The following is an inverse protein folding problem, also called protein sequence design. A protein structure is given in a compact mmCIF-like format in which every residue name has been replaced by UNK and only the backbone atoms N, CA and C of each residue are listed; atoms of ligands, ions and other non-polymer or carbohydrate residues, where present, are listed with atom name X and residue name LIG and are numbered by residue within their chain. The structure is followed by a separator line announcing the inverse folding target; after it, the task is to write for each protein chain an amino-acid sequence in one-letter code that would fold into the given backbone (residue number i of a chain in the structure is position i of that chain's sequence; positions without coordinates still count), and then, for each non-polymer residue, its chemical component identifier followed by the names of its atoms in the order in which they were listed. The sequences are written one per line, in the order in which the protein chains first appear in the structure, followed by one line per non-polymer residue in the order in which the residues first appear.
data_IF_433890397007
#
_entry.id   IF_433890397007
#
_cell.length_a   1.000
_cell.length_b   1.000
_cell.length_c   1.000
_cell.angle_alpha   90.00
_cell.angle_beta   90.00
_cell.angle_gamma   90.00
#
_symmetry.space_group_name_H-M   'P 1'
#
loop_
_entity.id
_entity.type
_entity.pdbx_description
1 polymer ?
#
# COMPACT_ATOMS: atom_id res chain seq x y z
N UNK A 1 8.55 3.10 3.24
CA UNK A 1 8.27 3.86 4.43
C UNK A 1 7.60 3.10 5.87
N UNK A 2 5.91 3.12 5.18
CA UNK A 2 4.82 2.40 5.87
C UNK A 2 5.52 1.36 6.83
N UNK A 3 5.74 0.44 6.13
CA UNK A 3 6.88 -0.70 7.17
C UNK A 3 7.92 -0.71 7.56
N UNK A 4 8.56 0.51 7.77
CA UNK A 4 9.65 0.13 8.71
C UNK A 4 9.32 1.09 9.82
N UNK A 5 10.04 1.37 11.08
CA UNK A 5 8.98 2.00 12.35
C UNK A 5 8.96 3.44 12.13
N UNK A 6 9.54 4.41 10.97
CA UNK A 6 9.24 5.45 10.79
C UNK A 6 7.42 6.07 9.95
N UNK A 7 7.15 6.86 10.70
CA UNK A 7 5.69 7.76 10.46
C UNK A 7 6.17 8.43 9.42
N UNK A 8 5.09 7.86 8.53
CA UNK A 8 4.58 8.02 6.54
C UNK A 8 3.88 9.59 7.22
N UNK A 9 3.00 9.85 7.79
CA UNK A 9 2.01 10.88 8.02
C UNK A 9 2.48 11.98 8.60
N UNK A 10 4.02 11.70 9.59
CA UNK A 10 4.64 12.78 10.37
C UNK A 10 5.47 13.16 9.46
N UNK A 11 5.82 12.62 8.28
CA UNK A 11 6.61 12.79 7.50
C UNK A 11 5.95 13.74 6.32
N UNK A 12 4.76 13.48 5.63
CA UNK A 12 3.81 14.08 5.01
C UNK A 12 3.36 15.71 5.79
N UNK A 13 3.31 15.36 6.59
CA UNK A 13 3.03 17.02 7.75
C UNK A 13 4.13 17.64 7.25
N UNK A 14 5.21 17.01 7.71
CA UNK A 14 6.35 17.79 7.99
C UNK A 14 6.83 18.53 6.67
N UNK A 15 7.06 18.10 5.39
CA UNK A 15 7.32 18.57 4.42
C UNK A 15 6.02 19.12 3.61
N UNK A 16 5.01 19.34 4.02
CA UNK A 16 3.83 19.53 3.99
C UNK A 16 3.08 19.26 2.37
N UNK A 17 3.41 18.08 2.09
CA UNK A 17 2.56 17.08 1.37
C UNK A 17 1.55 17.37 0.77
N UNK A 18 1.51 18.01 -0.19
CA UNK A 18 0.08 18.44 -0.47
C UNK A 18 -0.69 17.78 -1.94
N UNK A 19 -1.81 18.28 -1.92
CA UNK A 19 -2.16 17.84 -3.67
C UNK A 19 -1.84 16.68 -4.40
N UNK A 20 -1.70 16.96 -6.00
CA UNK A 20 -1.48 15.45 -6.04
C UNK A 20 -0.24 15.03 -5.63
N UNK A 21 0.64 15.34 -5.37
CA UNK A 21 1.87 14.38 -4.83
C UNK A 21 1.59 13.99 -3.59
N UNK A 22 0.45 14.14 -2.21
CA UNK A 22 -0.20 13.48 -1.20
C UNK A 22 -0.76 12.75 -1.92
N UNK A 23 -1.52 12.86 -2.76
CA UNK A 23 -2.32 11.69 -3.46
C UNK A 23 -1.69 10.12 -4.02
N UNK A 24 -0.93 10.92 -4.91
CA UNK A 24 0.48 9.73 -5.01
C UNK A 24 0.98 9.45 -3.77
N UNK A 25 1.28 9.78 -3.03
CA UNK A 25 1.86 9.27 -1.45
C UNK A 25 1.18 8.29 -1.06
N UNK A 26 -0.11 8.46 -1.01
CA UNK A 26 -1.28 8.02 0.05
C UNK A 26 -1.38 6.66 -0.99
N UNK A 27 -1.32 6.64 -2.25
CA UNK A 27 -1.64 5.58 -2.91
C UNK A 27 -0.52 4.74 -3.38
N UNK A 28 0.60 4.82 -2.83
CA UNK A 28 1.66 4.10 -2.67
C UNK A 28 1.67 3.28 -1.10
N UNK A 29 1.40 3.87 -0.37
CA UNK A 29 0.98 2.94 1.14
C UNK A 29 -0.41 2.24 0.84
N UNK A 30 -1.07 2.83 -0.30
CA UNK A 30 -2.55 1.90 -0.28
C UNK A 30 -2.13 0.60 -1.06
N UNK A 31 -1.19 0.61 -1.85
CA UNK A 31 -0.80 -0.33 -2.60
C UNK A 31 0.31 -1.47 -1.83
N UNK A 32 1.26 -0.95 -1.44
CA UNK A 32 1.53 -1.54 -0.67
C UNK A 32 1.10 -2.33 0.41
N UNK A 33 -0.14 -1.78 1.54
CA UNK A 33 -0.91 -2.55 2.24
C UNK A 33 -1.56 -3.64 1.31
N UNK A 34 -2.01 -3.57 0.23
CA UNK A 34 -2.62 -4.43 -0.30
C UNK A 34 -1.81 -5.24 -0.85
N UNK A 35 -0.38 -5.42 -1.42
CA UNK A 35 0.65 -6.52 -1.40
C UNK A 35 0.83 -7.42 -0.10
N UNK A 36 0.89 -6.55 0.89
CA UNK A 36 1.26 -7.75 1.94
C UNK A 36 -0.05 -7.98 2.58
N UNK A 37 -1.36 -7.58 2.14
CA UNK A 37 -2.23 -8.27 2.91
C UNK A 37 -2.44 -9.38 2.15
N UNK A 38 -2.74 -9.60 0.67
CA UNK A 38 -2.61 -10.73 -0.78
C UNK A 38 -1.38 -11.50 -0.34
N UNK A 39 -0.32 -11.06 0.22
CA UNK A 39 0.92 -12.08 0.90
C UNK A 39 1.09 -12.94 2.24
N UNK A 40 -0.25 -12.09 2.82
CA UNK A 40 -0.18 -12.65 4.21
C UNK A 40 -1.48 -13.53 3.99
N UNK A 41 -2.27 -13.15 3.51
CA UNK A 41 -3.67 -14.40 3.49
C UNK A 41 -3.87 -15.75 3.87
N UNK A 42 -2.70 -16.30 2.73
CA UNK A 42 -2.99 -17.73 3.15
C UNK A 42 -1.36 -18.05 3.57
N UNK A 43 -0.94 -17.40 4.44
CA UNK A 43 0.68 -17.71 5.40
C UNK A 43 0.85 -17.32 6.14
N UNK A 44 -0.45 -16.49 7.07
CA UNK A 44 -0.55 -15.97 8.29
C UNK A 44 -1.88 -16.28 8.78
N UNK A 45 -1.81 -16.14 10.04
CA UNK A 45 -2.79 -16.45 10.87
C UNK A 45 -3.89 -14.98 10.72
N UNK A 46 -5.52 -15.14 10.46
CA UNK A 46 -6.43 -14.32 10.09
C UNK A 46 -6.51 -12.65 10.62
N UNK A 47 -5.75 -12.82 12.30
CA UNK A 47 -5.87 -12.16 12.75
C UNK A 47 -4.25 -10.83 12.51
N UNK A 48 -3.65 -11.62 12.23
CA UNK A 48 -2.18 -10.92 11.64
C UNK A 48 -2.66 -10.29 10.24
N UNK A 49 -3.36 -10.64 9.21
CA UNK A 49 -3.17 -10.42 7.79
C UNK A 49 -4.51 -8.97 8.37
N UNK A 50 -5.61 -9.38 9.46
CA UNK A 50 -6.85 -8.21 9.58
C UNK A 50 -5.92 -6.71 10.18
N UNK A 51 -5.00 -6.98 11.36
CA UNK A 51 -4.31 -5.74 11.81
C UNK A 51 -3.32 -5.37 10.89
N UNK A 52 -2.57 -6.29 9.87
CA UNK A 52 -2.14 -5.29 8.56
C UNK A 52 -3.16 -4.53 7.75
N UNK A 53 -4.54 -4.99 7.91
CA UNK A 53 -5.33 -4.68 6.26
C UNK A 53 -5.61 -3.10 6.84
N UNK A 54 -5.61 -2.89 8.59
CA UNK A 54 -6.25 -2.33 9.65
C UNK A 54 -5.16 -0.93 9.82
N UNK A 55 -3.99 -0.62 8.98
CA UNK A 55 -2.75 0.22 9.44
C UNK A 55 -1.85 -0.79 10.07
N UNK A 56 -1.80 -2.04 10.42
CA UNK A 56 -0.54 -2.79 11.32
C UNK A 56 0.15 -3.11 10.41
N UNK A 57 0.73 -2.44 9.22
CA UNK A 57 1.66 -2.85 8.76
C UNK A 57 3.57 -3.26 9.35
N UNK A 58 3.18 -2.19 10.46
CA UNK A 58 4.53 -2.48 10.73
C UNK A 58 5.31 -3.91 11.38
N UNK A 59 3.87 -4.28 11.65
CA UNK A 59 4.08 -6.08 11.94
C UNK A 59 4.56 -6.58 11.35
N UNK A 60 4.89 -6.11 9.95
CA UNK A 60 6.03 -6.32 8.63
C UNK A 60 7.21 -6.40 9.00
N UNK A 61 7.66 -5.18 9.94
CA UNK A 61 8.85 -4.86 10.21
C UNK A 61 10.53 -5.66 10.00
N UNK A 62 9.67 -7.33 10.85
CA UNK A 62 10.99 -8.05 10.71
C UNK A 62 10.75 -8.31 9.79
N UNK A 63 10.06 -8.94 9.02
CA UNK A 63 10.02 -9.71 7.43
C UNK A 63 10.61 -8.82 7.06
N UNK A 64 10.64 -7.20 6.72
CA UNK A 64 11.20 -6.38 5.82
C UNK A 64 12.78 -6.40 5.97
N UNK A 65 13.47 -6.22 7.15
CA UNK A 65 14.85 -6.35 7.43
C UNK A 65 15.19 -7.59 7.14
N UNK A 66 14.69 -8.63 7.52
CA UNK A 66 15.08 -10.38 7.07
C UNK A 66 15.49 -10.63 5.91
N UNK A 67 14.13 -9.75 5.33
CA UNK A 67 14.12 -10.35 3.43
C UNK A 67 13.34 -9.06 2.72
N UNK A 68 14.67 -8.00 2.58
CA UNK A 68 14.24 -6.53 1.66
C UNK A 68 13.53 -6.72 0.56
N UNK A 69 13.58 -8.28 -0.12
CA UNK A 69 13.04 -8.30 -1.43
C UNK A 69 11.87 -8.12 -1.44
N UNK A 70 10.68 -8.05 -0.21
CA UNK A 70 9.76 -7.48 -0.30
C UNK A 70 9.16 -6.38 -0.45
N UNK A 71 10.52 -5.52 -0.73
CA UNK A 71 10.14 -4.35 -1.09
C UNK A 71 10.25 -4.24 -2.53
N UNK A 72 10.22 -5.27 -3.48
CA UNK A 72 10.09 -5.50 -5.06
C UNK A 72 8.58 -5.18 -5.26
N UNK A 73 8.04 -6.61 -4.72
CA UNK A 73 6.71 -6.08 -5.12
C UNK A 73 5.66 -5.23 -4.69
N UNK A 74 5.84 -4.23 -3.58
CA UNK A 74 5.39 -3.27 -3.33
C UNK A 74 5.66 -2.18 -3.68
N UNK A 75 7.34 -2.00 -4.31
CA UNK A 75 7.23 -0.66 -5.55
C UNK A 75 7.04 -1.27 -6.63
N UNK A 76 6.97 -1.82 -7.34
CA UNK A 76 5.99 -2.30 -8.83
C UNK A 76 4.54 -2.01 -8.82
N UNK A 77 4.01 -2.33 -7.43
CA UNK A 77 2.75 -2.73 -7.09
C UNK A 77 2.42 -0.73 -6.67
N UNK A 78 3.61 0.14 -6.47
CA UNK A 78 2.83 1.39 -6.09
C UNK A 78 2.66 2.18 -7.70
N UNK A 79 4.14 1.88 -8.17
CA UNK A 79 4.36 2.64 -9.39
C UNK A 79 3.07 2.45 -10.27
N UNK A 80 2.41 1.40 -10.79
CA UNK A 80 1.47 0.82 -11.48
C UNK A 80 0.23 1.78 -10.57
N UNK A 81 -0.02 1.53 -9.22
CA UNK A 81 -0.67 2.30 -9.10
C UNK A 81 -1.01 4.01 -8.59
N UNK A 82 0.09 4.12 -9.13
CA UNK A 82 0.58 6.10 -9.15
C UNK A 82 -0.41 6.26 -10.97
N UNK A 83 -0.80 5.62 -11.73
CA UNK A 83 -1.04 6.07 -12.93
C UNK A 83 -1.97 6.70 -12.32
N UNK A 84 -3.74 5.81 -12.37
CA UNK A 84 -4.91 6.49 -11.65
C UNK A 84 -4.91 7.89 -11.04
N UNK A 85 -3.92 8.06 -10.22
CA UNK A 85 -3.76 9.02 -9.24
C UNK A 85 -3.42 10.73 -10.23
N UNK A 86 -2.93 10.51 -11.65
CA UNK A 86 -2.21 11.33 -12.52
C UNK A 86 -3.41 11.47 -13.01
N UNK A 87 -4.24 10.33 -13.75
CA UNK A 87 -5.34 10.50 -14.90
C UNK A 87 -6.65 11.06 -14.40
N UNK A 88 -6.93 11.18 -12.67
CA UNK A 88 -7.93 11.40 -12.60
C UNK A 88 -7.86 12.61 -11.42
N UNK A 89 -6.78 13.06 -11.11
CA UNK A 89 -6.28 14.44 -10.58
C UNK A 89 -6.53 13.99 -9.05
N UNK A 90 -6.24 12.48 -8.75
CA UNK A 90 -6.62 11.93 -7.02
C UNK A 90 -5.36 13.23 -6.30
N UNK A 91 -6.15 13.71 -5.42
CA UNK A 91 -5.41 14.92 -4.49
C UNK A 91 -5.75 14.33 -2.86
N UNK A 92 -4.60 15.18 -2.12
CA UNK A 92 -4.93 14.62 -0.84
C UNK A 92 -4.50 15.75 -0.33
N UNK A 93 -4.49 15.87 1.44
CA UNK A 93 -3.78 16.60 2.31
C UNK A 93 -3.08 16.16 2.94
N UNK A 94 -1.54 16.96 3.83
CA UNK A 94 -0.58 16.80 4.48
C UNK A 94 -0.93 15.30 5.21
N UNK A 95 -2.20 15.38 5.74
CA UNK A 95 -2.58 14.13 6.81
C UNK A 95 -3.24 13.25 5.96
N UNK A 96 -3.90 13.14 5.04
CA UNK A 96 -4.16 11.80 4.43
C UNK A 96 -2.67 10.78 3.88
N UNK A 97 -1.89 12.12 3.00
CA UNK A 97 -0.59 11.64 2.51
C UNK A 97 -0.08 10.11 2.75
N UNK A 98 -0.13 9.87 4.33
CA UNK A 98 0.54 8.58 5.34
C UNK A 98 -0.19 7.87 5.74
N UNK A 99 -1.81 7.70 5.64
CA UNK A 99 -2.32 7.04 5.62
C UNK A 99 -2.93 5.42 4.97
N UNK A 100 -3.05 6.25 3.16
CA UNK A 100 -3.21 5.47 1.97
C UNK A 100 -4.73 4.96 2.64
N UNK A 101 -5.08 3.54 2.66
CA UNK A 101 -6.44 3.04 2.24
C UNK A 101 -6.75 2.67 4.32
N UNK A 102 -5.87 3.01 5.01
CA UNK A 102 -6.57 2.29 6.46
C UNK A 102 -7.12 3.65 7.00
N UNK A 103 -8.14 3.37 7.65
CA UNK A 103 -9.41 4.11 8.31
C UNK A 103 -9.63 5.06 7.22
N UNK A 104 -10.03 4.10 5.86
CA UNK A 104 -10.34 5.43 4.85
C UNK A 104 -9.84 6.54 4.40
N UNK A 105 -8.53 7.43 5.20
CA UNK A 105 -8.25 8.24 5.24
C UNK A 105 -7.67 9.14 3.75
N UNK A 106 -7.50 8.04 2.83
CA UNK A 106 -6.97 8.82 1.55
C UNK A 106 -8.56 8.88 0.72
N UNK A 107 -8.98 7.52 0.57
CA UNK A 107 -10.43 7.77 -0.01
C UNK A 107 -10.85 9.07 -0.01
N UNK A 108 -11.56 9.11 1.33
CA UNK A 108 -12.20 10.22 1.74
C UNK A 108 -11.91 11.17 1.60
N UNK A 109 -10.25 11.47 1.86
CA UNK A 109 -9.73 12.98 1.52
C UNK A 109 -10.04 13.58 -0.17
N UNK A 110 -9.79 12.15 -1.04
CA UNK A 110 -9.62 12.37 -2.15
C UNK A 110 -11.42 12.45 -2.75
N UNK A 111 -12.57 12.45 -2.05
CA UNK A 111 -14.03 12.12 -2.08
C UNK A 111 -13.84 14.00 -2.05
N UNK A 112 -13.34 14.57 -0.64
CA UNK A 112 -13.55 15.88 -0.23
C UNK A 112 -12.86 16.74 -1.33
N UNK A 113 -12.16 16.14 -1.81
CA UNK A 113 -11.11 16.94 -3.24
C UNK A 113 -11.80 16.90 -4.67
N UNK A 114 -12.85 16.27 -4.40
CA UNK A 114 -13.82 16.52 -5.16
C UNK A 114 -14.06 15.11 -6.36
N UNK A 115 -12.92 14.02 -6.11
CA UNK A 115 -13.25 13.08 -6.68
C UNK A 115 -14.38 12.02 -7.06
N UNK A 116 -15.14 11.93 -8.04
CA UNK A 116 -15.91 10.95 -8.33
C UNK A 116 -16.17 9.86 -7.40
N UNK A 117 -17.17 9.18 -7.12
CA UNK A 117 -17.32 7.61 -6.13
C UNK A 117 -16.64 6.67 -7.30
N UNK A 118 -17.19 6.55 -8.52
CA UNK A 118 -16.29 5.65 -9.44
C UNK A 118 -14.98 5.55 -10.03
N UNK A 119 -14.29 6.76 -10.23
CA UNK A 119 -13.09 6.49 -10.27
C UNK A 119 -12.06 6.20 -9.07
N UNK A 120 -12.95 6.68 -7.70
CA UNK A 120 -12.40 6.24 -6.45
C UNK A 120 -12.46 4.98 -6.47
N UNK A 121 -13.68 4.24 -6.22
CA UNK A 121 -13.77 2.76 -6.33
C UNK A 121 -12.66 2.13 -7.00
N UNK A 122 -12.83 2.80 -8.08
CA UNK A 122 -11.76 2.00 -9.40
C UNK A 122 -10.18 1.96 -9.02
N UNK A 123 -9.68 3.54 -8.81
CA UNK A 123 -8.48 3.92 -8.45
C UNK A 123 -7.49 3.18 -7.11
N UNK A 124 -8.72 3.37 -5.79
CA UNK A 124 -8.04 3.22 -4.87
C UNK A 124 -8.57 1.27 -4.03
N UNK A 125 -9.12 1.08 -5.23
CA UNK A 125 -9.24 -0.73 -4.97
C UNK A 125 -9.30 -1.67 -6.08
N UNK A 126 -9.85 -1.53 -6.86
CA UNK A 126 -9.70 -2.23 -8.39
C UNK A 126 -8.05 -2.68 -8.77
N UNK A 127 -7.75 -1.32 -8.97
CA UNK A 127 -5.93 -0.89 -9.47
C UNK A 127 -5.38 -1.32 -8.63
N UNK A 128 -4.87 -1.18 -7.37
CA UNK A 128 -4.22 -1.91 -6.72
C UNK A 128 -3.90 -2.99 -6.06
N UNK A 129 -5.60 -4.08 -5.57
CA UNK A 129 -5.58 -5.47 -5.76
C UNK A 129 -4.83 -5.99 -7.52
N UNK A 130 -6.11 -5.77 -8.02
CA UNK A 130 -5.23 -6.82 -9.48
C UNK A 130 -3.88 -6.60 -9.69
N UNK A 131 -3.14 -5.21 -9.57
CA UNK A 131 -1.16 -4.96 -9.56
C UNK A 131 -0.84 -6.15 -8.44
N UNK A 132 -1.69 -6.11 -7.19
CA UNK A 132 -0.82 -6.88 -6.33
C UNK A 132 -0.67 -8.40 -6.59
N UNK A 133 -2.32 -8.67 -7.45
CA UNK A 133 -2.51 -10.04 -7.44
C UNK A 133 -1.34 -10.45 -8.42
N UNK A 134 -0.99 -9.26 -9.40
CA UNK A 134 -0.22 -9.84 -10.73
C UNK A 134 1.08 -9.80 -10.44
N UNK A 135 1.39 -8.30 -9.50
CA UNK A 135 2.67 -8.78 -8.66
C UNK A 135 3.14 -10.18 -8.15
N UNK A 136 2.17 -10.38 -6.94
CA UNK A 136 2.56 -11.97 -6.68
C UNK A 136 2.43 -13.08 -7.79
N UNK A 137 1.20 -13.23 -8.75
CA UNK A 137 2.45 -13.98 -9.45
C UNK A 137 3.61 -13.54 -10.72
N UNK A 138 3.54 -12.57 -10.77
CA UNK A 138 4.68 -12.27 -11.38
C UNK A 138 6.17 -12.72 -10.34
N UNK A 139 6.14 -12.33 -9.61
CA UNK A 139 7.63 -12.38 -8.24
C UNK A 139 7.41 -13.53 -8.12
N UNK A 140 6.63 -14.32 -7.90
CA UNK A 140 6.35 -15.55 -7.20
C UNK A 140 6.28 -17.02 -8.68
N UNK A 141 5.62 -16.68 -9.03
CA UNK A 141 5.73 -17.56 -9.92
C UNK A 141 6.44 -17.94 -11.39
N UNK A 142 6.48 -16.77 -11.77
CA UNK A 142 7.30 -16.45 -13.13
C UNK A 142 8.65 -16.24 -13.05
N UNK A 143 9.40 -15.12 -11.94
CA UNK A 143 10.28 -15.32 -11.83
C UNK A 143 11.19 -15.63 -10.50
N UNK A 144 10.29 -16.13 -9.91
CA UNK A 144 10.85 -16.90 -8.55
C UNK A 144 11.61 -16.12 -8.24
N UNK A 145 11.37 -15.27 -7.22
CA UNK A 145 12.60 -14.28 -6.70
C UNK A 145 12.38 -14.78 -5.84
N UNK A 146 11.12 -14.98 -4.78
CA UNK A 146 10.90 -15.09 -3.45
C UNK A 146 9.59 -16.06 -3.55
N UNK A 147 9.91 -17.52 -2.11
CA UNK A 147 8.80 -17.91 -1.43
C UNK A 147 7.95 -16.91 -0.93
N UNK A 148 6.77 -16.65 -1.13
CA UNK A 148 5.78 -16.12 -0.53
C UNK A 148 5.75 -16.60 1.20
N UNK A 149 5.45 -18.02 1.41
CA UNK A 149 5.39 -18.94 2.47
C UNK A 149 6.43 -18.27 3.59
N UNK A 150 8.13 -18.05 3.18
CA UNK A 150 8.95 -18.03 3.63
C UNK A 150 9.21 -16.12 4.26
N UNK A 151 8.60 -15.27 2.91
CA UNK A 151 9.21 -14.39 3.18
C UNK A 151 8.27 -13.37 3.94
N UNK A 152 7.20 -13.46 3.61
CA UNK A 152 5.75 -12.70 3.67
C UNK A 152 5.57 -13.27 6.00
N UNK A 153 6.04 -14.71 6.05
CA UNK A 153 5.63 -15.56 7.00
C UNK A 153 6.09 -14.58 8.21
N UNK A 154 4.96 -13.80 9.28
CA UNK A 154 5.15 -13.51 10.36
C UNK A 154 6.12 -14.00 11.39
N UNK A 155 7.17 -13.10 11.92
CA UNK A 155 7.82 -13.38 12.75
C UNK A 155 7.96 -13.47 14.01
N UNK A 156 6.65 -13.13 14.63
CA UNK A 156 6.42 -12.80 16.18
C UNK A 156 6.07 -11.59 15.88
#
# INVERSE_FOLDING_TARGET
LIISPITTVAIGLAIQLNGLSAGAAAMGIAATTVVLVINSWNVNQSGVTLAVSLGGMKMMMPNLFKYPIILIPCLFTATISAIPVVLFNISGTPQSAGFGLVGLVGPLASLDAGLGILPLLFSWFVVPIVAGLFSKFLFEKVLKLYDSKVVFAYQG
#
